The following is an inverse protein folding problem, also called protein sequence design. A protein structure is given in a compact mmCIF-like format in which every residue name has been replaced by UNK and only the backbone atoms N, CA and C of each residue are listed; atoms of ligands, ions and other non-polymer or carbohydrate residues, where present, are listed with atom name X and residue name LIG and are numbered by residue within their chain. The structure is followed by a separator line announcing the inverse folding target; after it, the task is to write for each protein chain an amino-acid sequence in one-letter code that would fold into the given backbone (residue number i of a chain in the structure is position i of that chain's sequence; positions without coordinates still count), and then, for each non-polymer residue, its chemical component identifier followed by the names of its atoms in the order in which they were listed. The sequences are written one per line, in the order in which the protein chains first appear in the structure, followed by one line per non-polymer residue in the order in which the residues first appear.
data_IF_205571208589
#
_entry.id   IF_205571208589
#
_cell.length_a   1.000
_cell.length_b   1.000
_cell.length_c   1.000
_cell.angle_alpha   90.00
_cell.angle_beta   90.00
_cell.angle_gamma   90.00
#
_symmetry.space_group_name_H-M   'P 1'
#
loop_
_entity.id
_entity.type
_entity.pdbx_description
1 polymer ?
#
# COMPACT_ATOMS: atom_id res chain seq x y z
N UNK A 1 26.75 30.78 9.16
CA UNK A 1 25.77 29.83 8.34
C UNK A 1 26.71 28.70 7.49
N UNK A 2 26.62 27.39 7.63
CA UNK A 2 27.51 26.35 6.81
C UNK A 2 27.11 27.08 5.68
N UNK A 3 27.73 26.89 4.23
CA UNK A 3 27.51 27.07 2.89
C UNK A 3 27.05 26.13 2.60
N UNK A 4 25.61 26.65 2.05
CA UNK A 4 24.50 24.90 1.76
C UNK A 4 25.37 24.14 0.29
N UNK A 5 26.15 23.60 0.48
CA UNK A 5 26.74 22.67 -0.80
C UNK A 5 25.76 22.39 -1.55
N UNK A 6 25.37 22.93 -2.46
CA UNK A 6 24.28 22.24 -3.32
C UNK A 6 24.60 20.96 -4.13
N UNK A 7 25.72 20.64 -4.34
CA UNK A 7 26.40 19.32 -5.10
C UNK A 7 26.11 18.70 -4.11
N UNK A 8 26.51 18.58 -3.09
CA UNK A 8 26.26 17.63 -1.83
C UNK A 8 24.96 17.33 -1.57
N UNK A 9 23.83 18.32 -1.45
CA UNK A 9 22.40 18.16 -1.63
C UNK A 9 21.73 17.24 -3.26
N UNK A 10 22.55 17.65 -3.78
CA UNK A 10 22.31 17.05 -5.61
C UNK A 10 22.73 15.57 -5.50
N UNK A 11 23.94 15.89 -5.38
CA UNK A 11 24.12 13.84 -5.19
C UNK A 11 23.66 13.22 -4.54
N UNK A 12 23.43 13.77 -3.11
CA UNK A 12 22.32 12.69 -1.64
C UNK A 12 21.42 12.45 -2.35
N UNK A 13 20.69 13.06 -2.84
CA UNK A 13 19.37 13.16 -3.63
C UNK A 13 19.14 12.49 -4.74
N UNK A 14 19.95 12.55 -5.74
CA UNK A 14 20.16 11.24 -7.04
C UNK A 14 20.09 9.93 -6.09
N UNK A 15 21.19 10.07 -5.35
CA UNK A 15 21.45 8.54 -4.91
C UNK A 15 20.31 8.30 -4.17
N UNK A 16 19.83 9.17 -3.35
CA UNK A 16 18.19 8.78 -2.30
C UNK A 16 17.43 8.44 -2.96
N UNK A 17 16.93 8.67 -4.15
CA UNK A 17 16.68 8.11 -5.00
C UNK A 17 16.31 7.40 -5.83
N UNK A 18 17.61 6.54 -6.28
CA UNK A 18 18.15 5.38 -7.07
C UNK A 18 18.08 4.41 -5.89
N UNK A 19 18.11 4.42 -4.50
CA UNK A 19 17.78 3.39 -3.76
C UNK A 19 16.84 3.21 -2.84
N UNK A 20 16.02 4.58 -2.91
CA UNK A 20 14.21 4.27 -2.78
C UNK A 20 13.72 3.32 -4.06
N UNK A 21 14.15 3.76 -4.91
CA UNK A 21 13.69 2.91 -6.41
C UNK A 21 13.56 1.72 -6.33
N UNK A 22 15.23 0.98 -5.97
CA UNK A 22 15.31 -0.08 -5.94
C UNK A 22 15.19 -0.95 -5.13
N UNK A 23 15.09 -0.06 -3.84
CA UNK A 23 13.93 -0.60 -2.43
C UNK A 23 12.98 -1.08 -2.84
N UNK A 24 12.37 -0.30 -3.47
CA UNK A 24 10.70 -0.48 -3.91
C UNK A 24 10.96 -1.62 -4.45
N UNK A 25 11.45 -1.65 -5.49
CA UNK A 25 11.39 -3.07 -6.71
C UNK A 25 11.74 -4.17 -6.07
N UNK A 26 13.01 -4.48 -4.66
CA UNK A 26 13.65 -5.21 -4.41
C UNK A 26 12.39 -6.10 -2.98
N UNK A 27 11.90 -4.87 -1.89
CA UNK A 27 11.05 -5.31 -0.91
C UNK A 27 9.43 -6.01 -1.96
N UNK A 28 9.26 -5.41 -2.82
CA UNK A 28 7.95 -5.83 -3.65
C UNK A 28 7.65 -7.37 -4.11
N UNK A 29 9.25 -7.48 -4.96
CA UNK A 29 9.36 -8.95 -5.33
C UNK A 29 9.61 -10.07 -4.63
N UNK A 30 10.04 -9.60 -3.14
CA UNK A 30 10.28 -10.42 -2.03
C UNK A 30 8.94 -10.45 -1.39
N UNK A 31 8.17 -9.50 -1.59
CA UNK A 31 6.60 -9.88 -1.12
C UNK A 31 6.19 -10.24 -1.72
N UNK A 32 5.86 -10.76 -3.07
CA UNK A 32 5.08 -11.11 -4.34
C UNK A 32 5.96 -12.28 -3.93
N UNK A 33 6.81 -12.95 -4.28
CA UNK A 33 7.69 -14.59 -3.89
C UNK A 33 6.58 -14.99 -2.67
N UNK A 34 6.69 -14.46 -1.87
CA UNK A 34 6.71 -14.71 -0.32
C UNK A 34 4.95 -14.96 -0.37
N UNK A 35 4.36 -13.88 -0.64
CA UNK A 35 2.61 -14.04 -1.05
C UNK A 35 2.48 -15.25 -1.96
N UNK A 36 3.08 -15.46 -2.58
CA UNK A 36 2.65 -16.52 -3.63
C UNK A 36 3.13 -17.99 -2.55
N UNK A 37 4.05 -18.22 -1.94
CA UNK A 37 4.23 -19.32 -1.48
C UNK A 37 3.26 -19.56 -0.26
N UNK A 38 3.27 -18.56 0.70
CA UNK A 38 2.27 -18.54 1.37
C UNK A 38 0.62 -18.89 1.31
N UNK A 39 0.43 -18.47 -0.14
CA UNK A 39 -0.92 -18.78 -0.07
C UNK A 39 -0.99 -20.08 -0.72
N UNK A 40 -0.04 -20.96 -1.30
CA UNK A 40 -0.17 -22.67 -1.37
C UNK A 40 -0.52 -22.73 -0.09
N UNK A 41 0.19 -23.05 1.31
CA UNK A 41 0.49 -23.29 2.47
C UNK A 41 -0.66 -22.98 3.20
N UNK A 42 -1.33 -21.94 3.19
CA UNK A 42 -2.26 -21.36 4.12
C UNK A 42 -3.87 -21.01 3.84
N UNK A 43 -4.51 -21.46 4.84
CA UNK A 43 -6.19 -20.72 4.14
C UNK A 43 -6.38 -19.87 3.91
N UNK A 44 -7.46 -20.00 3.16
CA UNK A 44 -8.07 -18.27 2.89
C UNK A 44 -8.66 -17.73 4.23
N UNK A 45 -8.47 -18.43 5.47
CA UNK A 45 -8.93 -17.82 6.16
C UNK A 45 -8.31 -17.16 7.28
N UNK A 46 -6.84 -17.99 7.12
CA UNK A 46 -5.53 -17.32 7.69
C UNK A 46 -5.18 -15.89 7.23
N UNK A 47 -5.36 -15.79 5.79
CA UNK A 47 -5.07 -14.53 5.41
C UNK A 47 -6.20 -13.65 5.52
N UNK A 48 -7.61 -13.93 6.16
CA UNK A 48 -8.74 -13.06 6.26
C UNK A 48 -7.86 -12.44 7.25
N UNK A 49 -7.65 -13.14 8.38
CA UNK A 49 -7.66 -12.94 9.78
C UNK A 49 -6.51 -11.70 9.73
N UNK A 50 -5.01 -12.10 8.78
CA UNK A 50 -4.06 -11.22 8.64
C UNK A 50 -4.45 -10.09 8.34
N UNK A 51 -5.57 -9.84 7.21
CA UNK A 51 -6.09 -8.53 6.61
C UNK A 51 -6.69 -7.80 7.65
N UNK A 52 -7.38 -8.29 8.11
CA UNK A 52 -8.57 -7.68 9.10
C UNK A 52 -7.57 -7.19 10.27
N UNK A 53 -6.92 -7.67 10.29
CA UNK A 53 -6.12 -7.80 12.09
C UNK A 53 -4.98 -6.37 11.98
N UNK A 54 -4.61 -6.28 10.90
CA UNK A 54 -3.39 -5.78 9.84
C UNK A 54 -4.26 -4.37 9.43
N UNK A 55 -5.41 -4.58 9.09
CA UNK A 55 -6.25 -3.06 8.75
C UNK A 55 -6.41 -2.54 10.46
N UNK A 56 -7.10 -3.37 10.99
CA UNK A 56 -7.51 -2.22 12.32
C UNK A 56 -5.95 -1.74 13.15
N UNK A 57 -5.22 -2.56 12.72
CA UNK A 57 -3.68 -1.85 13.43
C UNK A 57 -3.44 -0.98 12.72
N UNK A 58 -3.29 -0.73 11.38
CA UNK A 58 -2.79 0.21 10.29
C UNK A 58 -4.01 1.64 10.45
N UNK A 59 -5.08 1.44 11.09
CA UNK A 59 -6.22 2.34 11.47
C UNK A 59 -5.76 3.30 12.88
N UNK A 60 -5.00 2.32 14.20
CA UNK A 60 -4.76 2.64 15.13
C UNK A 60 -3.32 3.26 15.18
N UNK A 61 -2.74 2.82 13.98
CA UNK A 61 -0.78 3.61 13.63
C UNK A 61 -0.95 4.85 13.30
N UNK A 62 -2.48 5.31 12.98
CA UNK A 62 -2.56 6.81 12.25
C UNK A 62 -2.41 7.79 12.90
N UNK A 63 -3.19 7.28 14.82
CA UNK A 63 -3.46 7.95 15.73
C UNK A 63 -2.40 8.18 16.42
N UNK A 64 -0.94 7.43 15.99
CA UNK A 64 0.55 7.25 17.23
C UNK A 64 1.40 8.77 17.03
N UNK A 65 1.43 9.30 16.14
CA UNK A 65 2.32 10.51 15.31
C UNK A 65 1.78 11.51 15.70
N UNK A 66 0.46 11.84 15.17
CA UNK A 66 -0.09 13.29 14.76
C UNK A 66 0.68 13.97 14.62
N UNK A 67 1.25 13.58 13.58
CA UNK A 67 1.88 14.36 12.36
C UNK A 67 3.16 15.12 12.79
N UNK A 68 3.87 14.59 14.12
CA UNK A 68 5.36 15.27 14.90
C UNK A 68 6.45 14.84 13.88
N UNK A 69 6.16 13.52 13.54
CA UNK A 69 7.59 13.44 12.76
C UNK A 69 7.61 14.00 11.35
N UNK A 70 6.46 13.98 10.69
CA UNK A 70 6.54 15.47 9.34
C UNK A 70 7.09 16.71 10.01
N UNK A 71 6.44 17.54 11.24
CA UNK A 71 6.75 18.55 11.61
C UNK A 71 8.27 19.01 12.21
N UNK A 72 8.60 17.55 12.53
CA UNK A 72 10.19 17.85 12.94
C UNK A 72 10.92 17.89 11.36
N UNK A 73 10.80 16.84 10.62
CA UNK A 73 11.41 16.79 9.26
C UNK A 73 11.58 18.19 8.81
N UNK A 74 9.89 19.14 8.43
CA UNK A 74 9.99 19.89 7.80
C UNK A 74 10.13 21.22 8.51
N UNK A 75 11.19 21.32 9.91
CA UNK A 75 11.52 22.01 10.24
C UNK A 75 12.99 22.66 9.37
N UNK A 76 12.91 24.27 9.18
CA UNK A 76 13.88 24.89 8.73
C UNK A 76 15.09 24.02 9.85
N UNK A 77 15.72 24.95 10.76
CA UNK A 77 16.46 25.41 11.79
C UNK A 77 16.49 23.63 12.05
N UNK A 78 17.80 23.80 12.36
CA UNK A 78 18.71 22.00 13.17
C UNK A 78 17.76 21.98 14.46
N UNK A 79 17.45 20.55 14.47
CA UNK A 79 16.53 19.79 15.46
C UNK A 79 17.34 19.41 16.76
N UNK A 80 17.09 19.89 17.56
CA UNK A 80 17.77 19.61 19.18
C UNK A 80 17.61 18.63 19.62
N UNK A 81 18.63 18.38 20.35
CA UNK A 81 18.23 16.81 21.34
C UNK A 81 17.05 16.87 22.00
N UNK A 82 16.48 17.92 22.85
CA UNK A 82 15.64 18.23 23.50
C UNK A 82 14.52 18.11 22.84
N UNK A 83 14.34 18.25 21.40
CA UNK A 83 13.04 18.55 20.57
C UNK A 83 12.81 16.97 20.19
N UNK A 84 13.89 16.02 20.00
CA UNK A 84 13.50 14.82 20.08
C UNK A 84 12.80 13.72 20.70
N UNK A 85 13.79 14.05 22.01
CA UNK A 85 13.22 13.34 23.28
C UNK A 85 11.86 14.07 23.54
N UNK A 86 11.56 15.53 23.65
CA UNK A 86 10.09 15.54 23.85
C UNK A 86 9.15 14.63 22.56
N UNK A 87 9.21 14.99 21.52
CA UNK A 87 8.73 14.56 20.53
C UNK A 87 8.45 12.55 20.54
N UNK A 88 9.76 11.74 21.32
CA UNK A 88 9.70 10.46 21.77
C UNK A 88 9.03 10.41 22.78
N UNK A 89 8.55 11.37 23.90
CA UNK A 89 8.02 10.85 24.90
C UNK A 89 6.43 11.22 24.67
N UNK A 90 6.19 11.80 23.75
CA UNK A 90 4.51 12.31 23.31
C UNK A 90 4.59 11.20 22.65
N UNK A 91 5.07 10.81 21.25
CA UNK A 91 4.83 9.70 20.41
C UNK A 91 4.69 8.00 21.18
N UNK A 92 5.69 8.20 22.65
CA UNK A 92 5.75 7.01 23.40
C UNK A 92 4.63 6.58 24.07
N UNK A 93 4.04 7.89 24.63
CA UNK A 93 2.87 8.22 25.55
C UNK A 93 1.53 7.75 25.33
N UNK A 94 1.01 8.33 23.74
CA UNK A 94 0.49 8.11 22.46
C UNK A 94 0.30 6.25 22.77
N UNK A 95 1.41 5.98 22.17
CA UNK A 95 1.57 4.33 21.96
C UNK A 95 1.62 3.59 22.94
N UNK A 96 2.06 3.42 23.92
CA UNK A 96 1.71 2.84 24.88
C UNK A 96 0.37 2.76 25.53
N UNK A 97 -0.22 3.79 25.39
CA UNK A 97 -2.11 4.01 25.96
C UNK A 97 -2.63 2.79 24.73
N UNK A 98 -2.55 3.61 23.63
CA UNK A 98 -2.85 2.54 22.19
C UNK A 98 -2.64 0.92 22.30
N UNK A 99 -1.63 0.85 22.70
CA UNK A 99 -0.93 -0.31 23.02
C UNK A 99 -1.84 -1.38 24.31
N UNK A 100 -1.27 -0.90 25.29
CA UNK A 100 -2.05 -1.26 26.82
C UNK A 100 -3.99 -1.06 26.30
N UNK A 101 -4.63 -0.08 25.88
CA UNK A 101 -6.04 -0.21 25.60
C UNK A 101 -6.02 -1.18 24.51
N UNK A 102 -5.75 -1.65 23.42
CA UNK A 102 -5.53 -3.03 22.53
C UNK A 102 -5.21 -4.45 22.98
N UNK A 103 -3.89 -4.34 24.08
CA UNK A 103 -4.40 -5.49 24.74
C UNK A 103 -4.83 -6.01 25.74
N UNK A 104 -5.92 -4.83 26.16
CA UNK A 104 -7.09 -5.22 27.36
C UNK A 104 -7.85 -5.37 26.57
N UNK A 105 -8.32 -4.75 25.43
CA UNK A 105 -9.37 -5.60 24.26
C UNK A 105 -9.41 -6.69 23.57
N UNK A 106 -8.07 -7.29 23.60
CA UNK A 106 -7.50 -8.42 22.76
C UNK A 106 -8.80 -9.42 23.04
N UNK A 107 -9.47 -9.39 24.04
CA UNK A 107 -10.50 -10.88 24.04
C UNK A 107 -11.79 -10.27 23.66
N UNK A 108 -11.79 -8.83 23.45
CA UNK A 108 -12.74 -8.14 23.04
C UNK A 108 -12.86 -8.08 21.37
N UNK A 109 -11.79 -7.56 20.82
CA UNK A 109 -11.67 -7.91 19.52
C UNK A 109 -11.77 -9.23 19.13
N UNK A 110 -11.45 -10.51 20.02
CA UNK A 110 -11.43 -11.82 19.33
C UNK A 110 -13.00 -12.46 19.29
N UNK A 111 -13.74 -12.01 20.54
CA UNK A 111 -15.51 -11.82 20.35
C UNK A 111 -16.07 -11.39 19.08
N UNK A 112 -15.82 -9.79 18.76
CA UNK A 112 -16.06 -9.67 17.99
C UNK A 112 -15.75 -9.74 16.62
N UNK A 113 -14.76 -10.82 16.54
CA UNK A 113 -14.56 -11.13 14.99
C UNK A 113 -14.11 -12.45 14.89
N UNK A 114 -15.22 -13.33 16.30
CA UNK A 114 -14.77 -14.95 16.26
C UNK A 114 -13.86 -15.32 15.60
N UNK A 115 -12.84 -14.85 16.42
CA UNK A 115 -11.18 -15.08 16.37
C UNK A 115 -10.71 -16.21 17.22
N UNK A 116 -10.55 -17.12 16.69
CA UNK A 116 -9.48 -18.36 17.59
C UNK A 116 -8.68 -17.98 18.00
N UNK A 117 -7.93 -18.46 19.35
CA UNK A 117 -7.21 -18.44 19.79
C UNK A 117 -5.63 -17.82 19.33
N UNK A 118 -5.59 -18.67 18.10
CA UNK A 118 -4.19 -18.17 17.10
C UNK A 118 -4.56 -16.40 16.52
N UNK A 119 -5.83 -16.27 16.06
CA UNK A 119 -6.08 -14.71 16.07
C UNK A 119 -5.93 -13.70 16.88
N UNK A 120 -6.36 -14.50 18.12
CA UNK A 120 -5.85 -13.29 18.89
C UNK A 120 -4.41 -13.15 19.40
N UNK A 121 -3.71 -13.79 18.96
CA UNK A 121 -2.07 -14.26 19.74
C UNK A 121 -1.80 -13.31 18.07
N UNK A 122 -2.16 -13.28 17.01
CA UNK A 122 -1.54 -12.78 16.04
C UNK A 122 -1.83 -10.80 16.44
N UNK A 123 -3.02 -10.54 16.60
CA UNK A 123 -3.90 -9.70 16.71
C UNK A 123 -2.50 -9.08 18.19
N UNK A 124 -2.55 -9.40 19.01
CA UNK A 124 -1.26 -8.95 20.15
C UNK A 124 -0.15 -9.26 19.36
N UNK A 125 0.20 -9.54 18.61
CA UNK A 125 1.66 -9.63 18.68
C UNK A 125 2.08 -8.56 16.93
N UNK A 126 0.67 -8.28 16.43
CA UNK A 126 0.96 -6.90 15.51
C UNK A 126 0.90 -5.82 16.26
N UNK A 127 -0.51 -6.01 17.54
CA UNK A 127 -0.11 -4.41 18.39
C UNK A 127 1.59 -4.27 19.06
N UNK A 128 1.94 -5.78 19.17
CA UNK A 128 3.67 -5.46 19.85
C UNK A 128 4.54 -4.91 18.91
N UNK A 129 4.17 -5.64 17.68
CA UNK A 129 5.42 -5.12 16.35
C UNK A 129 4.96 -3.34 16.28
N UNK A 130 3.84 -3.42 16.12
CA UNK A 130 3.28 -1.58 16.43
C UNK A 130 4.39 -0.72 16.98
N UNK A 131 3.75 -1.22 18.34
CA UNK A 131 5.11 -0.59 19.44
C UNK A 131 6.33 -0.90 19.02
N UNK A 132 6.99 -1.50 18.65
CA UNK A 132 8.58 -1.93 17.99
C UNK A 132 8.89 -0.88 17.02
N UNK A 133 7.57 -0.86 15.95
CA UNK A 133 8.19 -0.21 14.86
C UNK A 133 8.31 1.44 15.35
N UNK A 134 7.25 2.17 16.54
CA UNK A 134 7.47 3.43 16.50
C UNK A 134 8.80 3.81 17.52
N UNK A 135 9.46 2.74 18.15
CA UNK A 135 10.99 2.91 18.73
C UNK A 135 11.65 3.43 17.14
N UNK A 136 11.49 3.19 16.14
CA UNK A 136 12.62 3.23 14.96
C UNK A 136 11.92 4.91 14.36
N UNK A 137 11.22 5.80 14.86
CA UNK A 137 10.59 7.02 14.48
C UNK A 137 12.05 7.44 14.57
N UNK A 138 12.48 8.32 15.35
CA UNK A 138 13.33 9.46 15.97
C UNK A 138 14.85 8.58 15.05
N UNK A 139 15.35 7.81 15.19
CA UNK A 139 16.50 7.14 14.28
C UNK A 139 16.08 7.30 13.12
N UNK A 140 14.73 7.39 12.32
CA UNK A 140 14.44 7.31 10.99
C UNK A 140 14.45 8.83 10.37
N UNK A 141 13.52 9.66 11.28
CA UNK A 141 14.17 11.45 11.22
C UNK A 141 15.33 11.91 11.00
N UNK A 142 16.38 11.17 11.84
CA UNK A 142 17.68 11.73 11.74
C UNK A 142 18.40 11.02 10.34
N UNK A 143 17.61 9.74 9.88
CA UNK A 143 18.47 9.64 8.48
C UNK A 143 17.92 10.60 7.81
N UNK A 144 15.96 10.42 7.59
CA UNK A 144 15.75 11.52 6.76
C UNK A 144 16.04 12.61 6.38
N UNK A 145 16.41 13.49 7.51
CA UNK A 145 17.23 15.42 8.25
C UNK A 145 18.23 15.76 7.18
N UNK A 146 18.84 14.18 7.72
CA UNK A 146 20.24 13.77 6.32
C UNK A 146 20.56 13.86 5.28
N UNK A 147 19.41 13.25 4.59
CA UNK A 147 18.91 12.57 3.20
C UNK A 147 19.90 11.03 2.98
N UNK A 148 19.65 10.63 3.99
CA UNK A 148 21.04 9.42 4.13
C UNK A 148 19.82 8.33 3.52
N UNK A 149 19.05 8.14 2.94
CA UNK A 149 18.43 7.65 2.13
C UNK A 149 18.61 6.00 2.36
N UNK A 150 19.91 6.10 2.00
CA UNK A 150 20.19 4.51 1.35
C UNK A 150 20.48 4.03 2.70
N UNK A 151 20.54 4.57 3.72
CA UNK A 151 20.50 3.88 5.11
C UNK A 151 19.53 3.87 5.66
N UNK A 152 18.01 4.19 5.26
CA UNK A 152 17.06 3.92 5.90
C UNK A 152 16.48 3.17 4.66
N UNK A 153 17.07 2.73 3.95
CA UNK A 153 16.15 1.63 2.87
C UNK A 153 16.79 -0.03 3.60
N UNK A 154 17.62 -0.19 4.34
CA UNK A 154 18.74 -0.99 4.77
C UNK A 154 17.63 -1.78 5.72
N UNK A 155 16.99 -0.97 7.42
CA UNK A 155 16.22 -1.51 7.86
C UNK A 155 14.53 -2.34 7.40
N UNK A 156 14.60 -1.47 5.86
CA UNK A 156 12.90 -2.33 5.45
C UNK A 156 13.28 -3.47 4.69
N UNK A 157 14.28 -3.32 4.06
CA UNK A 157 14.77 -4.71 3.27
C UNK A 157 15.13 -5.70 4.09
N UNK A 158 15.58 -5.61 5.27
CA UNK A 158 15.67 -6.86 6.59
C UNK A 158 14.77 -6.65 7.06
N UNK A 159 13.53 -6.35 7.48
CA UNK A 159 12.02 -6.69 7.86
C UNK A 159 11.47 -6.95 7.02
N UNK A 160 11.57 -7.00 5.58
CA UNK A 160 10.85 -7.88 4.76
C UNK A 160 11.46 -9.13 4.55
N UNK A 161 12.69 -9.62 4.69
CA UNK A 161 13.33 -10.77 4.59
C UNK A 161 13.25 -11.94 5.86
N UNK A 162 13.16 -11.01 7.18
CA UNK A 162 13.09 -11.65 8.03
C UNK A 162 11.72 -12.36 8.39
N UNK A 163 10.66 -11.01 7.58
CA UNK A 163 9.22 -11.56 7.36
C UNK A 163 8.40 -12.94 6.64
N UNK A 164 9.45 -12.50 5.38
CA UNK A 164 9.61 -13.49 4.33
C UNK A 164 9.81 -14.83 5.05
N UNK A 165 11.03 -15.03 5.22
CA UNK A 165 11.57 -16.42 5.47
C UNK A 165 10.79 -17.12 6.94
N UNK A 166 10.54 -16.43 8.24
CA UNK A 166 10.18 -16.74 9.10
C UNK A 166 8.46 -17.25 8.79
N UNK A 167 7.59 -15.92 7.91
CA UNK A 167 6.55 -17.03 7.68
C UNK A 167 6.30 -17.66 6.45
N UNK A 168 7.44 -17.82 5.47
CA UNK A 168 7.29 -19.26 5.00
C UNK A 168 7.88 -20.88 5.47
N UNK A 169 9.23 -20.40 5.86
CA UNK A 169 9.06 -21.33 6.76
C UNK A 169 8.37 -22.31 7.45
N UNK A 170 7.54 -21.54 8.33
CA UNK A 170 6.57 -21.57 9.84
C UNK A 170 5.12 -22.12 8.56
N UNK A 171 5.27 -21.87 7.74
CA UNK A 171 4.06 -22.09 6.54
C UNK A 171 3.90 -23.29 6.46
N UNK A 172 5.48 -23.51 5.64
CA UNK A 172 6.08 -24.84 5.10
C UNK A 172 5.76 -25.74 6.54
N UNK A 173 5.93 -25.61 7.32
CA UNK A 173 5.89 -26.32 8.57
C UNK A 173 4.77 -26.53 9.40
N UNK A 174 3.71 -26.53 8.48
CA UNK A 174 2.37 -26.65 9.07
C UNK A 174 1.48 -25.65 10.43
N UNK A 175 2.52 -24.41 10.66
CA UNK A 175 1.73 -23.41 11.79
C UNK A 175 0.35 -22.67 11.51
N UNK A 176 0.28 -22.88 10.01
CA UNK A 176 -1.28 -21.96 10.11
C UNK A 176 -0.83 -20.63 10.06
N UNK A 177 -1.84 -19.99 10.99
CA UNK A 177 -1.94 -18.48 10.90
C UNK A 177 -0.65 -18.04 12.10
N UNK A 178 -0.35 -19.14 12.60
CA UNK A 178 0.80 -18.71 13.82
C UNK A 178 2.23 -18.10 13.08
N UNK A 179 2.24 -18.64 11.85
CA UNK A 179 3.27 -18.12 10.78
C UNK A 179 3.25 -16.58 10.32
N UNK A 180 2.12 -16.14 10.93
CA UNK A 180 2.01 -14.80 10.42
C UNK A 180 2.76 -14.19 12.40
N UNK A 181 2.06 -14.55 13.36
CA UNK A 181 2.34 -14.42 14.30
C UNK A 181 4.00 -13.98 14.79
N UNK A 182 4.71 -15.43 14.24
CA UNK A 182 6.20 -14.89 14.74
C UNK A 182 6.62 -14.10 13.44
N UNK A 183 5.59 -13.93 11.91
CA UNK A 183 6.55 -13.52 10.90
C UNK A 183 7.12 -12.06 11.41
N UNK A 184 5.69 -11.27 12.22
CA UNK A 184 5.45 -10.20 12.47
C UNK A 184 6.39 -9.12 13.42
N UNK A 185 6.61 -10.62 14.33
CA UNK A 185 7.35 -10.51 15.48
C UNK A 185 9.04 -10.32 15.01
N UNK A 186 9.22 -11.24 14.06
CA UNK A 186 10.78 -11.49 13.25
C UNK A 186 10.55 -9.72 12.36
N UNK A 187 10.00 -9.49 12.13
CA UNK A 187 10.11 -7.97 11.26
C UNK A 187 10.30 -7.03 12.23
N UNK A 188 9.10 -6.97 13.57
CA UNK A 188 9.44 -5.79 13.94
C UNK A 188 10.78 -5.47 14.87
N UNK A 189 11.44 -7.01 15.34
CA UNK A 189 12.74 -6.86 16.18
C UNK A 189 14.33 -6.27 14.96
N UNK A 190 13.88 -7.44 14.30
CA UNK A 190 15.13 -7.42 13.31
C UNK A 190 14.91 -5.84 12.59
N UNK A 191 14.44 -4.69 12.38
CA UNK A 191 13.78 -3.80 11.49
C UNK A 191 14.27 -2.94 12.41
N UNK A 192 14.07 -2.81 14.13
CA UNK A 192 14.28 -2.05 15.51
C UNK A 192 15.85 -2.18 15.36
N UNK A 193 16.64 -3.30 15.49
CA UNK A 193 18.18 -3.77 15.98
C UNK A 193 18.87 -3.05 14.61
N UNK A 194 18.09 -3.17 13.36
CA UNK A 194 19.03 -2.67 12.13
C UNK A 194 18.96 -1.40 11.98
N UNK A 195 17.66 -0.50 12.53
CA UNK A 195 17.74 1.01 12.68
C UNK A 195 18.81 1.60 13.66
N UNK A 196 19.14 0.82 14.87
CA UNK A 196 19.63 1.67 16.08
C UNK A 196 21.55 1.01 15.91
N UNK A 197 21.37 0.22 14.93
CA UNK A 197 23.05 -0.50 14.49
C UNK A 197 23.27 0.48 13.35
N UNK A 198 22.36 1.45 12.73
CA UNK A 198 23.12 2.52 11.48
C UNK A 198 22.69 3.98 11.94
N UNK A 199 21.36 4.28 12.89
CA UNK A 199 21.34 5.18 13.45
C UNK A 199 21.49 5.39 15.07
N UNK A 200 22.34 5.31 15.86
CA UNK A 200 22.41 4.82 16.70
C UNK A 200 21.64 6.08 17.74
N UNK A 201 21.05 5.95 18.85
CA UNK A 201 20.08 7.39 18.96
C UNK A 201 19.85 6.54 20.61
N UNK A 202 20.24 7.41 21.15
CA UNK A 202 19.84 7.06 23.22
C UNK A 202 18.32 7.50 23.46
N UNK A 203 17.05 6.83 23.69
CA UNK A 203 16.20 7.40 24.14
C UNK A 203 15.84 8.41 25.39
N UNK A 204 15.36 8.96 25.19
CA UNK A 204 15.43 9.69 26.81
C UNK A 204 14.09 10.60 26.71
N UNK A 205 13.60 10.80 28.28
CA UNK A 205 12.44 11.96 28.51
C UNK A 205 12.68 13.29 28.15
N UNK A 206 11.19 14.12 27.61
CA UNK A 206 11.42 15.30 27.60
C UNK A 206 9.75 15.68 27.77
N UNK A 207 9.72 17.11 28.11
CA UNK A 207 8.49 17.89 28.08
C UNK A 207 8.78 18.70 28.32
N UNK A 208 8.04 19.74 27.02
CA UNK A 208 7.87 21.31 26.64
C UNK A 208 6.68 21.55 26.36
N UNK A 209 5.79 22.42 27.08
CA UNK A 209 4.49 22.87 26.23
C UNK A 209 4.42 23.94 25.24
N UNK A 210 5.62 24.34 25.18
CA UNK A 210 5.80 25.50 23.97
C UNK A 210 6.24 24.72 22.15
N UNK A 211 7.35 23.52 22.82
CA UNK A 211 7.82 22.80 21.53
C UNK A 211 6.28 21.81 21.08
N UNK A 212 5.50 21.17 22.01
CA UNK A 212 4.39 20.62 22.04
C UNK A 212 3.57 21.52 20.63
N UNK A 213 3.28 22.60 21.49
CA UNK A 213 2.15 23.57 20.64
C UNK A 213 2.78 23.60 19.20
N UNK A 214 3.68 24.06 18.97
CA UNK A 214 4.53 24.06 17.77
C UNK A 214 4.50 23.07 16.93
N UNK A 215 4.83 21.72 17.25
CA UNK A 215 5.20 20.84 16.33
C UNK A 215 3.31 20.24 15.87
N UNK A 216 2.51 20.40 16.95
CA UNK A 216 1.28 19.85 17.02
C UNK A 216 0.47 21.03 15.85
N UNK A 217 1.44 22.48 15.80
CA UNK A 217 0.16 23.72 14.94
C UNK A 217 0.10 22.67 13.36
N UNK A 218 1.44 22.29 13.40
CA UNK A 218 1.48 21.45 11.78
C UNK A 218 1.32 20.61 11.39
N UNK A 219 1.23 19.42 12.12
CA UNK A 219 1.05 17.96 12.50
C UNK A 219 0.22 17.40 12.24
N UNK A 220 -0.86 18.44 13.29
CA UNK A 220 -2.44 17.89 13.18
C UNK A 220 -3.28 18.06 11.92
N UNK A 221 -2.73 19.88 11.00
CA UNK A 221 -3.23 19.59 10.18
C UNK A 221 -2.87 18.99 8.37
N UNK A 222 -1.41 18.50 8.90
CA UNK A 222 -1.03 17.64 7.87
C UNK A 222 -1.41 15.89 8.24
N UNK A 223 -1.53 15.60 9.08
CA UNK A 223 -2.15 14.42 9.00
C UNK A 223 -3.79 14.32 9.16
N UNK A 224 -4.54 15.29 9.22
CA UNK A 224 -6.05 15.36 8.83
C UNK A 224 -6.21 15.19 6.92
N UNK A 225 -5.43 15.43 6.38
CA UNK A 225 -5.38 15.07 5.07
C UNK A 225 -5.47 14.01 4.58
N UNK A 226 -4.71 13.15 5.42
CA UNK A 226 -4.86 11.10 4.98
C UNK A 226 -6.17 10.91 5.69
N UNK A 227 -6.60 11.19 6.32
CA UNK A 227 -8.09 10.69 7.02
C UNK A 227 -8.82 10.15 5.91
N UNK A 228 -9.42 10.33 4.91
CA UNK A 228 -10.10 9.92 4.12
C UNK A 228 -9.55 8.57 3.13
N UNK A 229 -8.38 8.48 3.09
CA UNK A 229 -7.46 7.48 2.55
C UNK A 229 -7.97 6.28 3.27
N UNK A 230 -7.42 6.36 4.48
CA UNK A 230 -7.71 5.59 5.97
C UNK A 230 -9.05 5.08 6.03
N UNK A 231 -9.93 5.96 6.23
CA UNK A 231 -11.71 5.58 5.97
C UNK A 231 -12.07 5.00 4.64
N UNK A 232 -11.20 4.95 4.02
CA UNK A 232 -12.05 4.20 2.36
C UNK A 232 -11.70 3.06 2.18
N UNK A 233 -10.04 3.08 2.94
CA UNK A 233 -9.37 1.39 2.46
C UNK A 233 -9.65 0.42 3.72
N UNK A 234 -9.09 0.90 4.90
CA UNK A 234 -8.65 0.43 6.07
C UNK A 234 -9.45 -0.15 6.64
N UNK A 235 -10.29 1.13 6.99
CA UNK A 235 -11.81 0.96 8.13
C UNK A 235 -12.93 0.14 7.35
N UNK A 236 -12.44 0.35 5.84
CA UNK A 236 -14.07 -0.96 5.03
C UNK A 236 -13.32 -2.47 5.12
N UNK A 237 -12.37 -2.46 5.20
CA UNK A 237 -11.75 -4.02 5.61
C UNK A 237 -12.13 -4.39 7.25
N UNK A 238 -11.88 -3.57 7.98
CA UNK A 238 -12.25 -3.79 9.01
C UNK A 238 -14.22 -4.22 9.36
N UNK A 239 -14.98 -3.28 8.71
CA UNK A 239 -15.65 -3.68 8.56
C UNK A 239 -16.14 -4.40 7.86
N UNK A 240 -15.73 -4.83 6.80
CA UNK A 240 -15.89 -6.20 6.18
C UNK A 240 -15.75 -7.63 7.04
N UNK A 241 -14.64 -7.38 7.46
CA UNK A 241 -14.01 -8.68 8.36
C UNK A 241 -15.44 -8.62 9.57
N UNK A 242 -16.23 -7.69 10.27
CA UNK A 242 -17.37 -8.03 10.84
C UNK A 242 -18.12 -8.95 9.99
N UNK A 243 -18.88 -8.57 9.28
CA UNK A 243 -19.97 -9.14 8.08
C UNK A 243 -19.97 -10.03 7.62
N UNK A 244 -18.74 -10.48 6.97
CA UNK A 244 -18.53 -11.44 6.16
C UNK A 244 -17.69 -12.93 7.27
N UNK A 245 -17.36 -13.67 6.63
CA UNK A 245 -16.83 -14.80 6.92
C UNK A 245 -15.33 -14.52 6.51
N UNK A 246 -14.38 -14.67 7.56
CA UNK A 246 -12.86 -14.24 7.50
C UNK A 246 -12.50 -15.14 5.73
N UNK A 247 -12.67 -15.80 5.76
CA UNK A 247 -12.17 -16.65 4.53
C UNK A 247 -13.03 -16.38 2.66
N UNK A 248 -13.84 -15.71 3.23
CA UNK A 248 -14.41 -14.22 2.35
C UNK A 248 -13.31 -13.17 2.64
N UNK A 249 -12.77 -12.70 3.38
CA UNK A 249 -12.28 -11.38 3.65
C UNK A 249 -10.90 -11.62 3.01
N UNK A 250 -10.21 -12.89 3.10
CA UNK A 250 -9.15 -13.48 2.48
C UNK A 250 -9.28 -13.92 0.94
N UNK A 251 -10.71 -14.19 0.64
CA UNK A 251 -11.09 -14.16 -1.09
C UNK A 251 -10.27 -12.60 -1.39
N UNK A 252 -11.27 -11.66 -0.74
CA UNK A 252 -10.93 -10.29 -1.14
C UNK A 252 -9.81 -9.79 -1.41
N UNK A 253 -8.82 -10.14 -0.17
CA UNK A 253 -7.72 -9.43 -0.34
C UNK A 253 -6.26 -10.43 -1.18
N UNK A 254 -6.88 -11.68 -1.34
CA UNK A 254 -6.09 -11.97 -2.17
C UNK A 254 -6.27 -12.01 -3.19
N UNK A 255 -7.53 -11.15 -4.33
CA UNK A 255 -8.12 -10.91 -5.72
C UNK A 255 -7.47 -9.27 -5.48
N UNK A 256 -7.47 -9.13 -4.36
CA UNK A 256 -6.74 -7.26 -4.59
C UNK A 256 -5.18 -7.36 -4.17
N UNK A 257 -4.78 -8.42 -3.87
CA UNK A 257 -3.22 -8.40 -4.02
C UNK A 257 -2.46 -8.36 -5.31
N UNK A 258 -3.23 -9.55 -6.00
CA UNK A 258 -2.55 -9.81 -7.46
C UNK A 258 -3.11 -8.90 -8.34
N UNK A 259 -4.28 -8.34 -8.58
CA UNK A 259 -4.85 -7.16 -9.46
C UNK A 259 -4.16 -6.17 -9.49
N UNK A 260 -3.65 -5.87 -8.41
CA UNK A 260 -2.93 -4.09 -7.89
C UNK A 260 -1.72 -4.44 -7.80
N UNK A 261 -1.03 -5.66 -7.85
CA UNK A 261 0.71 -6.14 -7.95
C UNK A 261 1.14 -5.14 -9.61
N UNK A 262 0.79 -5.50 -10.16
CA UNK A 262 1.14 -4.77 -11.70
C UNK A 262 0.85 -3.35 -11.33
N UNK A 263 -0.41 -2.65 -11.14
CA UNK A 263 -0.63 -1.38 -10.97
C UNK A 263 0.68 -0.37 -9.67
N UNK A 264 0.82 -1.09 -8.80
CA UNK A 264 2.11 -0.44 -7.42
C UNK A 264 2.86 -0.93 -8.54
N UNK A 265 3.79 -1.64 -8.97
CA UNK A 265 4.83 -1.90 -9.62
C UNK A 265 5.33 -0.48 -10.59
N UNK A 266 4.49 -0.42 -11.44
CA UNK A 266 4.46 0.73 -12.36
C UNK A 266 4.06 1.59 -12.05
N UNK A 267 3.45 2.13 -11.48
CA UNK A 267 2.26 3.45 -11.12
C UNK A 267 3.42 4.57 -10.08
N UNK A 268 3.58 3.59 -8.98
CA UNK A 268 4.75 4.22 -7.83
C UNK A 268 5.78 5.17 -8.41
N UNK A 269 6.33 4.43 -9.62
CA UNK A 269 7.89 4.55 -10.15
C UNK A 269 7.34 5.87 -10.68
N UNK A 270 6.41 5.75 -11.72
CA UNK A 270 5.81 6.69 -12.57
C UNK A 270 5.58 7.87 -12.32
N UNK A 271 4.65 7.96 -10.80
CA UNK A 271 4.13 9.25 -10.11
C UNK A 271 5.11 10.07 -9.48
N UNK A 272 6.54 9.02 -9.15
CA UNK A 272 7.84 9.93 -8.57
C UNK A 272 8.14 10.82 -9.70
N UNK A 273 8.43 10.27 -11.15
CA UNK A 273 8.65 11.45 -12.23
C UNK A 273 8.32 12.71 -12.83
N UNK A 274 6.72 11.95 -12.57
CA UNK A 274 5.53 12.70 -13.29
C UNK A 274 4.93 13.81 -12.67
N UNK A 275 5.17 13.45 -11.26
CA UNK A 275 4.48 14.96 -10.09
C UNK A 275 5.52 16.02 -10.00
N UNK A 276 6.59 16.01 -9.90
CA UNK A 276 7.92 17.48 -10.58
C UNK A 276 7.71 17.41 -11.68
N UNK A 277 7.37 16.85 -12.76
CA UNK A 277 7.66 17.35 -14.07
C UNK A 277 6.26 18.01 -14.58
N UNK A 278 5.13 17.07 -14.37
CA UNK A 278 4.19 18.17 -14.66
C UNK A 278 3.97 19.39 -13.44
N UNK A 279 4.37 19.84 -12.31
CA UNK A 279 4.29 21.14 -11.83
C UNK A 279 5.33 22.16 -12.39
N UNK A 280 7.16 21.64 -13.02
CA UNK A 280 7.41 22.23 -13.51
C UNK A 280 6.61 23.07 -14.97
N UNK A 281 6.19 22.40 -16.14
CA UNK A 281 5.70 22.10 -17.09
C UNK A 281 4.30 22.90 -16.89
N UNK A 282 3.41 22.92 -15.57
CA UNK A 282 2.24 23.77 -15.11
C UNK A 282 1.60 24.63 -16.57
N UNK A 283 2.54 26.24 -16.50
CA UNK A 283 2.81 27.42 -17.48
C UNK A 283 2.94 26.61 -18.85
N UNK A 284 3.79 25.77 -19.38
CA UNK A 284 3.64 25.45 -20.97
C UNK A 284 2.44 24.47 -21.01
N UNK A 285 1.21 24.37 -21.20
CA UNK A 285 0.30 23.89 -21.49
C UNK A 285 0.65 22.88 -22.75
N UNK A 286 1.06 23.04 -23.88
CA UNK A 286 1.60 22.35 -24.76
C UNK A 286 2.54 20.78 -24.43
N UNK A 287 3.29 21.49 -23.58
CA UNK A 287 4.45 20.30 -23.16
C UNK A 287 3.94 19.97 -21.65
N UNK A 288 3.19 20.25 -20.87
CA UNK A 288 2.26 19.59 -19.99
C UNK A 288 1.17 18.12 -20.76
N UNK A 289 0.65 18.71 -21.67
CA UNK A 289 0.03 17.92 -22.19
C UNK A 289 0.34 16.74 -22.94
N UNK A 290 1.55 17.03 -23.44
CA UNK A 290 2.53 15.60 -24.31
C UNK A 290 2.98 15.11 -22.68
N UNK A 291 3.34 15.59 -21.75
CA UNK A 291 3.79 14.92 -20.99
C UNK A 291 2.63 14.02 -20.13
N UNK A 292 1.55 14.44 -19.64
CA UNK A 292 -0.02 13.67 -19.51
C UNK A 292 0.09 12.73 -20.30
N UNK A 293 0.20 12.78 -21.55
CA UNK A 293 -0.45 11.62 -22.41
C UNK A 293 0.61 10.48 -22.38
N UNK A 294 1.89 11.17 -22.49
CA UNK A 294 3.14 10.03 -22.44
C UNK A 294 2.98 9.14 -21.27
N UNK A 295 2.67 9.97 -19.89
CA UNK A 295 2.48 8.86 -18.91
C UNK A 295 1.20 7.92 -18.91
N UNK A 296 0.22 8.70 -19.50
CA UNK A 296 -0.82 7.32 -19.52
C UNK A 296 -0.71 6.52 -20.44
N UNK A 297 -0.53 6.84 -22.05
CA UNK A 297 0.45 5.80 -22.63
C UNK A 297 1.09 4.87 -22.14
N UNK A 298 2.64 5.42 -20.84
CA UNK A 298 3.48 4.30 -20.88
C UNK A 298 2.35 3.66 -19.60
N UNK A 299 1.96 4.17 -18.80
CA UNK A 299 1.01 3.36 -17.85
C UNK A 299 0.11 1.91 -18.14
N UNK A 300 -0.96 2.23 -19.15
CA UNK A 300 -1.50 1.53 -19.96
C UNK A 300 -0.94 0.50 -20.34
N UNK A 301 -0.36 1.21 -21.62
CA UNK A 301 0.80 -0.23 -22.47
C UNK A 301 1.30 -0.75 -21.40
N UNK A 302 1.79 -0.90 -20.47
CA UNK A 302 2.56 -1.78 -19.64
C UNK A 302 1.22 -2.82 -18.38
N UNK A 303 0.52 -1.93 -18.23
CA UNK A 303 -0.36 -2.30 -16.61
C UNK A 303 -1.49 -3.05 -17.68
N UNK A 304 -2.16 -3.01 -19.00
CA UNK A 304 -3.52 -3.48 -19.94
C UNK A 304 -2.74 -5.19 -19.84
N UNK A 305 -1.90 -5.11 -20.65
CA UNK A 305 -1.31 -6.61 -20.97
C UNK A 305 -0.76 -7.42 -19.62
N UNK A 306 -0.21 -6.84 -18.95
CA UNK A 306 -0.46 -7.38 -17.82
C UNK A 306 -1.06 -7.74 -17.02
N UNK A 307 -2.57 -7.09 -16.88
CA UNK A 307 -4.18 -7.40 -16.39
C UNK A 307 -4.42 -8.37 -17.48
N UNK A 308 -4.56 -8.42 -18.25
CA UNK A 308 -5.04 -9.75 -19.17
C UNK A 308 -4.70 -10.77 -19.35
N UNK A 309 -3.35 -10.91 -19.30
CA UNK A 309 -2.85 -11.78 -19.15
C UNK A 309 -2.91 -12.65 -17.44
N UNK A 310 -2.72 -11.52 -16.25
CA UNK A 310 -3.25 -12.23 -14.98
C UNK A 310 -4.68 -13.24 -15.20
N UNK A 311 -5.67 -11.98 -16.10
CA UNK A 311 -6.95 -12.86 -15.88
C UNK A 311 -7.51 -14.02 -16.75
N UNK A 312 -7.07 -13.67 -17.73
CA UNK A 312 -6.57 -15.07 -18.50
C UNK A 312 -5.81 -16.43 -17.98
N UNK A 313 -4.60 -15.88 -17.60
CA UNK A 313 -3.57 -16.80 -17.26
C UNK A 313 -4.08 -17.88 -15.72
N UNK A 314 -4.80 -16.75 -14.56
CA UNK A 314 -5.05 -17.27 -13.51
C UNK A 314 -5.87 -18.18 -12.89
N UNK A 315 -6.82 -18.94 -13.44
CA UNK A 315 -7.24 -20.17 -13.26
C UNK A 315 -6.81 -21.30 -13.81
N UNK A 316 -5.95 -20.95 -14.70
CA UNK A 316 -5.28 -22.14 -15.22
C UNK A 316 -3.80 -22.51 -13.97
N UNK A 317 -3.27 -21.30 -12.99
CA UNK A 317 -2.26 -21.51 -12.34
C UNK A 317 -3.01 -22.40 -11.02
N UNK A 318 -4.30 -21.72 -11.24
CA UNK A 318 -5.19 -22.89 -9.70
C UNK A 318 -5.31 -24.40 -10.41
N UNK A 319 -5.45 -24.63 -11.48
CA UNK A 319 -5.29 -26.03 -11.85
C UNK A 319 -4.10 -26.55 -11.72
N UNK A 320 -3.07 -25.81 -12.03
CA UNK A 320 -1.58 -26.33 -12.22
C UNK A 320 -1.12 -26.67 -11.09
N UNK A 321 -1.37 -25.69 -9.82
CA UNK A 321 -0.33 -25.92 -8.62
C UNK A 321 -1.87 -27.10 -7.71
N UNK A 322 -0.62 -27.61 -7.36
CA UNK A 322 -1.30 -28.30 -5.31
C UNK A 322 -1.56 -27.37 -4.68
N UNK A 323 -3.00 -27.54 -4.42
CA UNK A 323 -3.70 -26.73 -2.95
C UNK A 323 -4.18 -25.50 -3.52
N UNK A 324 -3.57 -25.48 -4.68
CA UNK A 324 -4.48 -23.45 -4.89
C UNK A 324 -5.93 -23.34 -5.54
N UNK A 325 -6.76 -24.92 -5.85
CA UNK A 325 -8.46 -24.58 -5.74
C UNK A 325 -8.59 -24.19 -4.99
N UNK A 326 -8.38 -24.42 -3.82
CA UNK A 326 -8.79 -23.01 -2.51
C UNK A 326 -9.62 -21.83 -2.77
N UNK A 327 -8.53 -21.09 -3.61
CA UNK A 327 -8.57 -19.48 -4.07
C UNK A 327 -9.61 -19.47 -5.10
N UNK A 328 -10.05 -20.50 -5.99
CA UNK A 328 -11.23 -20.55 -7.18
C UNK A 328 -12.23 -19.55 -6.94
N UNK A 329 -12.34 -19.40 -5.31
CA UNK A 329 -13.81 -18.29 -5.69
C UNK A 329 -13.57 -17.01 -5.53
N UNK A 330 -12.06 -16.82 -5.30
CA UNK A 330 -11.69 -15.23 -5.81
C UNK A 330 -11.20 -14.86 -6.91
N UNK A 331 -11.29 -15.97 -7.95
CA UNK A 331 -11.31 -15.44 -9.68
C UNK A 331 -12.49 -14.31 -10.39
N UNK A 332 -13.56 -14.20 -9.60
CA UNK A 332 -14.22 -13.55 -9.82
C UNK A 332 -14.08 -12.05 -9.46
N UNK A 333 -13.92 -12.05 -8.46
CA UNK A 333 -13.44 -10.46 -7.54
C UNK A 333 -12.11 -10.40 -8.29
N UNK A 334 -10.91 -11.30 -8.81
CA UNK A 334 -9.57 -11.43 -9.32
C UNK A 334 -10.07 -10.08 -10.72
N UNK A 335 -11.16 -10.72 -11.29
CA UNK A 335 -11.56 -10.04 -12.67
C UNK A 335 -11.64 -8.52 -12.14
N UNK A 336 -12.72 -8.35 -11.71
CA UNK A 336 -13.24 -7.14 -11.12
C UNK A 336 -12.12 -6.06 -10.64
N UNK A 337 -11.53 -6.19 -9.65
CA UNK A 337 -10.14 -5.90 -9.68
C UNK A 337 -9.46 -5.49 -10.45
N UNK A 338 -8.93 -6.56 -11.39
CA UNK A 338 -8.49 -5.93 -12.60
C UNK A 338 -8.88 -4.84 -13.77
N UNK A 339 -9.78 -4.98 -13.53
CA UNK A 339 -10.99 -3.93 -14.09
C UNK A 339 -10.66 -2.20 -13.66
N UNK A 340 -10.46 -2.64 -12.07
CA UNK A 340 -10.56 -1.51 -11.20
C UNK A 340 -8.94 -0.51 -11.55
N UNK A 341 -8.07 -1.61 -11.83
CA UNK A 341 -6.82 -1.68 -11.97
C UNK A 341 -6.91 -0.58 -12.87
N UNK A 342 -7.04 -1.64 -14.11
CA UNK A 342 -6.70 -0.58 -15.21
C UNK A 342 -7.64 0.75 -15.55
N UNK A 343 -9.04 1.00 -15.47
CA UNK A 343 -9.40 2.14 -14.76
C UNK A 343 -8.17 3.30 -13.90
N UNK A 344 -7.96 2.81 -12.50
CA UNK A 344 -7.01 3.49 -12.00
C UNK A 344 -5.71 3.47 -12.95
N UNK A 345 -5.18 3.08 -13.53
CA UNK A 345 -4.18 3.09 -14.38
C UNK A 345 -4.37 4.76 -15.55
N UNK A 346 -5.38 5.02 -15.49
CA UNK A 346 -5.76 6.24 -16.15
C UNK A 346 -5.98 7.17 -15.08
N UNK A 347 -6.99 7.08 -14.69
CA UNK A 347 -7.27 8.24 -13.66
C UNK A 347 -6.34 8.50 -12.36
N UNK A 348 -5.13 7.70 -12.24
CA UNK A 348 -4.02 8.10 -11.01
C UNK A 348 -2.99 8.92 -12.02
N UNK A 349 -2.64 8.78 -13.04
CA UNK A 349 -2.00 9.85 -13.95
C UNK A 349 -2.53 11.69 -13.87
N UNK A 350 -3.73 11.35 -14.41
CA UNK A 350 -4.72 12.30 -14.35
C UNK A 350 -5.06 13.18 -13.13
N UNK A 351 -5.39 12.67 -12.17
CA UNK A 351 -5.04 12.96 -10.65
C UNK A 351 -4.21 13.58 -10.08
N UNK A 352 -2.61 13.00 -10.28
CA UNK A 352 -1.49 13.43 -9.99
C UNK A 352 -1.20 15.01 -10.87
N UNK A 353 -1.98 14.81 -11.80
CA UNK A 353 -1.05 16.12 -13.03
C UNK A 353 -2.43 17.68 -12.67
N UNK A 354 -3.85 17.31 -12.10
CA UNK A 354 -4.34 18.12 -11.23
C UNK A 354 -3.92 18.58 -10.05
N UNK A 355 -3.02 17.57 -9.20
CA UNK A 355 -2.60 17.97 -7.72
C UNK A 355 -1.21 18.74 -8.22
N UNK A 356 -0.54 18.69 -9.10
CA UNK A 356 0.43 19.34 -9.76
C UNK A 356 0.65 20.48 -10.04
N UNK A 357 -0.86 20.88 -10.88
CA UNK A 357 -1.04 22.53 -11.17
C UNK A 357 -2.19 23.32 -10.07
N UNK A 358 -2.11 22.33 -8.94
CA UNK A 358 -2.45 23.40 -8.06
C UNK A 358 -4.28 22.91 -7.32
N UNK A 359 -5.33 22.08 -8.30
CA UNK A 359 -6.10 22.12 -8.36
C UNK A 359 -6.47 20.82 -7.39
N UNK A 360 -5.95 20.72 -6.27
CA UNK A 360 -6.12 19.62 -5.13
C UNK A 360 -7.36 19.98 -4.49
N UNK A 361 -8.36 21.19 -4.47
CA UNK A 361 -9.86 20.96 -4.46
C UNK A 361 -10.49 19.92 -5.22
N UNK A 362 -10.46 19.79 -6.82
CA UNK A 362 -10.76 18.99 -7.46
C UNK A 362 -10.73 17.37 -7.09
N UNK A 363 -9.70 17.26 -6.56
CA UNK A 363 -8.84 15.61 -6.51
C UNK A 363 -9.62 15.90 -5.23
N UNK A 364 -9.79 16.34 -4.41
CA UNK A 364 -10.18 16.17 -2.93
C UNK A 364 -12.06 15.70 -2.79
N UNK A 365 -12.82 16.23 -3.67
CA UNK A 365 -14.03 16.16 -4.32
C UNK A 365 -14.00 14.81 -4.93
N UNK A 366 -13.36 14.16 -5.88
CA UNK A 366 -13.31 13.28 -6.11
C UNK A 366 -12.71 11.77 -5.09
N UNK A 367 -11.73 12.49 -4.52
CA UNK A 367 -11.83 11.20 -3.00
C UNK A 367 -12.67 11.28 -2.44
N UNK A 368 -13.54 12.13 -1.67
CA UNK A 368 -14.97 12.44 -1.05
C UNK A 368 -15.99 11.66 -1.79
N UNK A 369 -16.23 11.86 -3.39
CA UNK A 369 -16.80 11.03 -4.45
C UNK A 369 -16.75 9.57 -3.52
N UNK A 370 -15.44 8.90 -3.98
CA UNK A 370 -15.40 7.69 -4.28
C UNK A 370 -15.30 7.17 -2.53
N UNK A 371 -14.91 7.74 -1.67
CA UNK A 371 -14.97 7.26 0.04
C UNK A 371 -16.48 7.02 -0.01
N UNK A 372 -17.23 8.29 -0.55
CA UNK A 372 -18.81 7.73 0.16
C UNK A 372 -19.53 7.33 -0.46
N UNK A 373 -19.59 7.35 -2.09
CA UNK A 373 -19.99 6.23 -2.74
C UNK A 373 -19.39 4.12 -2.40
N UNK A 374 -17.81 4.19 -2.38
CA UNK A 374 -17.94 3.12 -1.63
C UNK A 374 -17.92 2.70 -0.43
N UNK A 375 -18.73 3.67 0.38
CA UNK A 375 -19.59 3.18 2.15
C UNK A 375 -20.95 3.19 2.08
N UNK A 376 -21.53 3.36 0.47
CA UNK A 376 -22.67 3.33 0.44
C UNK A 376 -23.09 1.68 -0.47
N UNK A 377 -22.20 1.77 -1.39
CA UNK A 377 -22.66 0.95 -2.60
C UNK A 377 -22.07 -0.47 -2.08
N UNK A 378 -21.18 -0.65 -1.34
CA UNK A 378 -20.38 -2.01 -0.64
C UNK A 378 -21.12 -2.56 0.16
N UNK A 379 -21.92 -1.78 1.67
CA UNK A 379 -22.37 -2.57 2.55
C UNK A 379 -23.77 -3.42 1.60
N UNK A 380 -24.58 -2.25 0.64
CA UNK A 380 -25.66 -2.52 -0.13
C UNK A 380 -25.41 -4.07 -0.76
N UNK A 381 -23.99 -3.85 -1.52
CA UNK A 381 -23.89 -5.03 -2.97
C UNK A 381 -23.48 -6.09 -1.90
N UNK A 382 -22.64 -5.83 -0.63
CA UNK A 382 -22.72 -7.57 0.07
C UNK A 382 -23.89 -8.26 0.25
N UNK A 383 -24.79 -7.31 0.68
CA UNK A 383 -26.01 -7.98 0.71
C UNK A 383 -26.58 -8.86 -0.22
N UNK A 384 -26.35 -8.32 -1.47
CA UNK A 384 -27.38 -8.74 -2.81
C UNK A 384 -26.24 -9.59 -3.34
N UNK A 385 -25.05 -9.77 -3.31
CA UNK A 385 -23.74 -10.36 -4.07
C UNK A 385 -22.87 -10.69 -3.32
N UNK A 386 -23.06 -11.16 -2.26
CA UNK A 386 -22.15 -11.43 -0.99
C UNK A 386 -20.68 -11.12 -1.27
N UNK A 387 -19.92 -11.51 -1.10
CA UNK A 387 -18.03 -11.03 -0.96
C UNK A 387 -17.45 -10.53 -2.23
N UNK A 388 -18.43 -10.92 -3.28
CA UNK A 388 -17.76 -10.56 -4.64
C UNK A 388 -18.43 -8.53 -4.83
N UNK A 389 -19.11 -8.26 -4.09
CA UNK A 389 -19.42 -7.05 -4.52
C UNK A 389 -18.26 -6.27 -4.12
N UNK A 390 -18.02 -6.67 -2.92
CA UNK A 390 -16.68 -5.71 -3.24
C UNK A 390 -15.95 -5.15 -4.10
N UNK A 391 -15.33 -6.15 -5.12
CA UNK A 391 -14.82 -6.13 -6.29
C UNK A 391 -15.56 -5.35 -7.15
N UNK A 392 -17.03 -5.85 -7.35
CA UNK A 392 -17.60 -5.06 -8.25
C UNK A 392 -17.67 -3.83 -7.73
N UNK A 393 -18.27 -3.38 -7.31
CA UNK A 393 -18.75 -2.00 -6.32
C UNK A 393 -17.41 -1.52 -6.98
N UNK A 394 -16.39 -1.92 -6.56
CA UNK A 394 -15.21 -1.06 -7.04
C UNK A 394 -14.60 -0.78 -8.30
N UNK A 395 -15.08 -1.75 -9.33
CA UNK A 395 -14.96 -1.98 -10.88
C UNK A 395 -15.61 -0.45 -10.99
N UNK A 396 -17.42 -0.35 -10.77
CA UNK A 396 -18.48 0.45 -11.31
C UNK A 396 -17.57 1.80 -10.54
N UNK A 397 -17.34 1.91 -9.53
CA UNK A 397 -16.72 3.35 -9.20
C UNK A 397 -15.74 3.63 -9.53
N UNK A 398 -14.52 2.87 -10.16
CA UNK A 398 -13.51 3.55 -10.74
C UNK A 398 -13.90 3.32 -12.52
N UNK A 399 -15.04 2.63 -12.65
CA UNK A 399 -15.29 3.84 -14.08
C UNK A 399 -15.86 5.24 -13.90
N UNK A 400 -15.55 5.63 -12.97
CA UNK A 400 -15.93 7.08 -12.84
C UNK A 400 -14.40 8.13 -13.34
N UNK A 401 -13.48 7.07 -13.54
CA UNK A 401 -12.03 7.39 -14.78
C UNK A 401 -12.72 7.85 -15.69
N UNK A 402 -13.79 7.78 -16.52
CA UNK A 402 -14.31 8.43 -17.62
C UNK A 402 -14.65 10.18 -17.17
N UNK A 403 -15.43 9.79 -15.86
CA UNK A 403 -15.42 11.40 -15.40
C UNK A 403 -13.98 12.37 -15.06
N UNK A 404 -13.72 11.99 -14.56
CA UNK A 404 -12.08 12.41 -14.09
C UNK A 404 -11.16 12.63 -15.83
N UNK A 405 -11.34 12.09 -16.77
CA UNK A 405 -10.67 12.58 -17.94
C UNK A 405 -11.57 14.02 -17.93
N UNK A 406 -12.74 13.95 -18.00
CA UNK A 406 -13.64 15.10 -18.49
C UNK A 406 -13.23 15.93 -18.04
N UNK A 407 -13.26 16.28 -16.52
CA UNK A 407 -13.09 17.09 -15.20
C UNK A 407 -11.30 18.00 -15.64
N UNK A 408 -10.41 17.11 -16.51
CA UNK A 408 -9.12 17.43 -16.53
C UNK A 408 -9.21 18.05 -17.64
N UNK A 409 -9.74 17.74 -18.63
CA UNK A 409 -9.88 17.99 -19.82
C UNK A 409 -10.34 19.62 -19.94
N UNK A 410 -10.85 20.11 -18.64
CA UNK A 410 -11.07 21.54 -18.20
C UNK A 410 -9.68 22.68 -17.86
N UNK A 411 -9.11 21.41 -18.19
CA UNK A 411 -7.47 22.15 -17.90
C UNK A 411 -6.17 21.96 -18.09
N UNK A 412 -6.18 20.75 -18.57
CA UNK A 412 -5.22 20.24 -19.81
C UNK A 412 -5.69 19.28 -21.08
N UNK A 413 -5.40 20.00 -22.29
CA UNK A 413 -6.14 19.67 -22.99
C UNK A 413 -5.15 18.33 -23.42
N UNK A 414 -5.70 16.90 -24.09
CA UNK A 414 -5.01 15.67 -24.26
C UNK A 414 -6.28 15.10 -24.89
N UNK A 415 -5.84 13.69 -26.14
CA UNK A 415 -6.57 12.98 -26.27
C UNK A 415 -6.69 11.53 -25.73
N UNK A 416 -7.71 11.01 -25.38
CA UNK A 416 -7.35 9.80 -24.13
C UNK A 416 -7.66 8.63 -25.33
N UNK A 417 -8.51 9.11 -26.83
CA UNK A 417 -7.99 7.58 -27.59
C UNK A 417 -6.91 7.52 -28.27
N UNK A 418 -6.36 8.62 -28.44
CA UNK A 418 -4.81 7.52 -28.79
C UNK A 418 -4.12 7.24 -28.14
N UNK A 419 -4.02 7.67 -26.69
CA UNK A 419 -2.98 7.48 -25.97
C UNK A 419 -3.54 5.73 -24.93
N UNK A 420 -5.00 5.97 -24.51
CA UNK A 420 -5.08 4.48 -24.18
C UNK A 420 -6.03 3.31 -25.19
N UNK A 421 -6.96 4.05 -25.83
CA UNK A 421 -6.73 3.15 -26.94
C UNK A 421 -5.93 1.74 -27.89
N UNK A 422 -4.87 2.09 -28.24
CA UNK A 422 -4.17 1.68 -28.63
C UNK A 422 -3.42 0.33 -27.74
N UNK A 423 -3.22 1.00 -26.66
CA UNK A 423 -2.78 -0.54 -25.45
C UNK A 423 -4.45 -1.45 -25.34
N UNK A 424 -5.22 -0.45 -24.95
CA UNK A 424 -6.53 -2.00 -24.60
C UNK A 424 -6.49 -2.26 -25.97
N UNK A 425 -6.20 -1.66 -27.04
CA UNK A 425 -7.07 -2.69 -28.51
C UNK A 425 -5.71 -4.01 -28.44
N UNK A 426 -4.61 -3.37 -28.41
CA UNK A 426 -2.98 -4.35 -28.37
C UNK A 426 -3.63 -5.51 -27.37
N UNK A 427 -3.79 -5.08 -25.87
CA UNK A 427 -3.86 -5.87 -24.70
C UNK A 427 -5.14 -7.23 -25.69
N UNK A 428 -6.19 -6.23 -25.62
CA UNK A 428 -7.44 -7.14 -26.38
C UNK A 428 -7.27 -8.63 -26.89
N UNK A 429 -6.46 -8.09 -27.98
CA UNK A 429 -5.95 -8.85 -29.27
C UNK A 429 -4.91 -10.01 -28.54
N UNK A 430 -3.62 -9.25 -27.65
CA UNK A 430 -2.85 -10.30 -26.78
C UNK A 430 -4.09 -11.34 -26.17
N UNK A 431 -4.73 -10.74 -25.27
CA UNK A 431 -6.00 -11.58 -24.46
C UNK A 431 -6.45 -12.66 -25.43
N UNK A 432 -6.89 -12.33 -27.00
CA UNK A 432 -7.52 -13.17 -27.35
C UNK A 432 -6.16 -14.78 -27.84
N UNK A 433 -5.54 -14.27 -28.33
CA UNK A 433 -4.30 -14.95 -28.80
C UNK A 433 -4.18 -15.71 -27.35
N UNK A 434 -3.92 -15.21 -26.33
CA UNK A 434 -3.75 -16.07 -25.00
C UNK A 434 -4.73 -17.19 -24.62
N UNK A 435 -6.10 -16.53 -24.72
CA UNK A 435 -7.07 -17.74 -24.60
C UNK A 435 -6.93 -18.81 -25.75
N UNK A 436 -6.83 -18.67 -27.02
CA UNK A 436 -6.92 -20.00 -27.91
C UNK A 436 -5.77 -20.65 -27.39
N UNK A 437 -4.56 -20.11 -27.42
CA UNK A 437 -3.49 -20.85 -26.80
C UNK A 437 -2.75 -21.42 -25.70
N UNK A 438 -4.17 -20.76 -24.45
CA UNK A 438 -3.87 -21.41 -23.27
C UNK A 438 -3.55 -23.20 -23.26
N UNK A 439 -4.91 -23.36 -23.41
CA UNK A 439 -5.30 -25.04 -23.69
C UNK A 439 -3.94 -25.77 -23.92
N UNK A 440 -3.44 -25.37 -25.02
CA UNK A 440 -2.12 -26.14 -25.69
C UNK A 440 -0.73 -26.05 -25.49
N UNK A 441 -0.66 -24.86 -24.41
CA UNK A 441 0.45 -24.62 -23.82
C UNK A 441 0.57 -25.32 -22.37
N UNK A 442 -0.73 -25.23 -22.07
CA UNK A 442 -0.64 -26.08 -20.29
C UNK A 442 -0.61 -27.29 -20.70
N UNK A 443 -1.08 -28.20 -21.76
CA UNK A 443 -1.17 -29.48 -21.66
C UNK A 443 0.51 -29.66 -22.13
N UNK A 444 0.98 -28.83 -22.92
CA UNK A 444 2.84 -29.31 -22.72
C UNK A 444 3.20 -28.87 -21.62
N UNK A 445 2.84 -28.09 -20.48
CA UNK A 445 3.08 -27.41 -19.42
C UNK A 445 3.03 -28.94 -18.12
N UNK A 446 1.82 -29.52 -18.57
CA UNK A 446 1.66 -30.68 -17.69
C UNK A 446 2.54 -32.07 -17.84
N UNK A 447 2.89 -31.87 -19.05
CA UNK A 447 4.12 -33.14 -19.58
C UNK A 447 5.61 -32.65 -19.38
N UNK A 448 5.86 -31.55 -19.34
CA UNK A 448 6.84 -31.03 -18.65
C UNK A 448 7.38 -31.07 -17.35
N UNK A 449 5.87 -31.12 -16.39
CA UNK A 449 6.33 -31.10 -15.01
C UNK A 449 6.33 -32.47 -14.23
N UNK A 450 5.08 -32.98 -15.30
CA UNK A 450 5.09 -34.83 -14.68
C UNK A 450 5.64 -35.17 -15.21
#
# INVERSE_FOLDING_TARGET
MEEIDIALITKRSIRGIFALTSRTFVVQLIGLVTSFVLTIFLSPSAFGVFFVVSAAIAFLSYFSDIGLAAALIQKKEPVTDEELKITFTIQQTLIVTLVVGAFALSNFVGSFYDLNREGILLFQALVFSFFLSSLKTIPSIILERSLRFEKLVIPQIVETFFFSITAVSLAIAGFGITSFTFAVLARGISGLLTIYIISPWKPGVGFSKKVLSRLLSFGVPFQTNSVLALIKDDLLIVYLGKILPLSEVGFIGFAQKWAFTPLRLIMDNIIRITFPSFSRLQEERSALSFAVEKSIFATSFLIFPSLVTLVILFPYFIDLIPKYSKWEPALLSLGFFSANAAFSSISTPLTNALNAIGKIKTTLYLMIFWTVTTWILTPLGVFYFGFNAVSIVSAIISSSAVFVVFLVRKYIDFNIFKVAAYPALASLIMGVVLYLLSPTVISNAYTLIF
#
